data_IF_881378936922
#
_entry.id   IF_881378936922
#
_cell.length_a   1.000
_cell.length_b   1.000
_cell.length_c   1.000
_cell.angle_alpha   90.00
_cell.angle_beta   90.00
_cell.angle_gamma   90.00
#
_symmetry.space_group_name_H-M   'P 1'
#
loop_
_entity.id
_entity.type
_entity.pdbx_description
1 polymer ?
#
# COMPACT_ATOMS: atom_id res chain seq x y z
N UNK A 1 -18.30 -56.13 -14.62
CA UNK A 1 -17.17 -56.54 -14.13
C UNK A 1 -16.15 -55.99 -14.45
N UNK A 2 -15.66 -54.89 -14.13
CA UNK A 2 -14.63 -54.02 -14.56
C UNK A 2 -13.85 -53.63 -13.54
N UNK A 3 -12.52 -54.26 -13.72
CA UNK A 3 -11.48 -53.65 -12.26
C UNK A 3 -11.09 -52.21 -12.19
N UNK A 4 -11.32 -51.88 -11.06
CA UNK A 4 -10.98 -50.16 -10.42
C UNK A 4 -9.33 -51.01 -10.88
N UNK A 5 -8.56 -50.17 -10.98
CA UNK A 5 -6.99 -50.24 -11.55
C UNK A 5 -6.94 -48.76 -9.81
N UNK A 6 -6.29 -49.54 -8.86
CA UNK A 6 -5.60 -48.62 -7.94
C UNK A 6 -4.49 -47.55 -8.25
N UNK A 7 -4.31 -46.64 -8.36
CA UNK A 7 -3.58 -45.10 -8.82
C UNK A 7 -3.29 -45.06 -6.84
N UNK A 8 -2.23 -45.32 -6.59
CA UNK A 8 -1.46 -45.45 -5.17
C UNK A 8 -0.57 -44.28 -6.04
N UNK A 9 -0.47 -43.03 -5.20
CA UNK A 9 0.84 -42.24 -4.54
C UNK A 9 0.14 -41.11 -3.97
N UNK A 10 0.28 -40.69 -2.64
CA UNK A 10 0.43 -39.61 -2.13
C UNK A 10 1.14 -38.42 -2.67
N UNK A 11 0.98 -37.45 -3.34
CA UNK A 11 1.28 -36.31 -3.72
C UNK A 11 1.91 -35.65 -1.99
N UNK A 12 3.22 -35.93 -2.00
CA UNK A 12 3.78 -34.97 -1.36
C UNK A 12 3.09 -33.46 -0.87
N UNK A 13 2.50 -32.99 0.07
CA UNK A 13 1.38 -31.71 0.88
C UNK A 13 2.22 -30.72 -0.11
N UNK A 14 3.54 -30.44 -0.07
CA UNK A 14 4.15 -29.63 -1.22
C UNK A 14 4.13 -29.67 -2.60
N UNK A 15 3.53 -30.87 -3.17
CA UNK A 15 3.50 -30.84 -4.62
C UNK A 15 1.49 -30.54 -5.23
N UNK A 16 1.13 -30.55 -3.97
CA UNK A 16 -0.70 -30.21 -3.97
C UNK A 16 -0.96 -28.74 -3.71
N UNK A 17 0.32 -28.26 -3.07
CA UNK A 17 0.17 -26.93 -2.77
C UNK A 17 0.63 -26.07 -3.58
N UNK A 18 1.75 -26.35 -4.83
CA UNK A 18 2.15 -25.81 -5.71
C UNK A 18 0.80 -25.98 -6.72
N UNK A 19 0.57 -26.80 -7.10
CA UNK A 19 -0.55 -27.18 -7.99
C UNK A 19 -1.77 -26.68 -7.78
N UNK A 20 -2.42 -26.42 -6.08
CA UNK A 20 -3.41 -25.06 -6.05
C UNK A 20 -3.15 -24.14 -6.21
N UNK A 21 -1.75 -23.65 -5.82
CA UNK A 21 -1.20 -21.90 -6.06
C UNK A 21 -1.38 -21.55 -7.37
N UNK A 22 -1.06 -22.67 -8.63
CA UNK A 22 -0.56 -22.34 -9.78
C UNK A 22 -2.27 -22.24 -10.71
N UNK A 23 -3.45 -23.37 -9.96
CA UNK A 23 -4.38 -23.70 -10.40
C UNK A 23 -5.22 -22.24 -9.66
N UNK A 24 -5.26 -21.58 -8.53
CA UNK A 24 -5.42 -20.66 -8.70
C UNK A 24 -5.56 -19.36 -9.56
N UNK A 25 -3.78 -19.18 -9.53
CA UNK A 25 -3.17 -18.06 -10.30
C UNK A 25 -3.93 -18.48 -11.44
N UNK A 26 -4.36 -19.79 -12.22
CA UNK A 26 -4.88 -19.69 -14.04
C UNK A 26 -6.56 -19.63 -13.94
N UNK A 27 -6.97 -20.08 -12.48
CA UNK A 27 -8.61 -19.84 -12.63
C UNK A 27 -8.80 -17.90 -12.43
N UNK A 28 -7.82 -17.32 -11.82
CA UNK A 28 -8.18 -15.61 -12.06
C UNK A 28 -7.80 -15.28 -13.83
N UNK A 29 -7.12 -15.99 -14.53
CA UNK A 29 -6.92 -15.83 -15.92
C UNK A 29 -8.05 -16.20 -16.65
N UNK A 30 -9.02 -17.12 -16.35
CA UNK A 30 -9.89 -17.35 -17.54
C UNK A 30 -11.31 -17.03 -16.98
N UNK A 31 -11.55 -15.94 -16.19
CA UNK A 31 -12.90 -15.54 -15.36
C UNK A 31 -13.61 -14.25 -15.64
N UNK A 32 -11.60 -13.03 -15.16
CA UNK A 32 -11.92 -11.50 -15.68
C UNK A 32 -10.64 -11.37 -16.06
N UNK A 33 -11.07 -10.52 -17.09
CA UNK A 33 -9.38 -10.14 -17.75
C UNK A 33 -9.08 -9.07 -16.72
N UNK A 34 -8.12 -9.36 -16.12
CA UNK A 34 -7.43 -7.98 -14.86
C UNK A 34 -7.25 -6.96 -16.31
N UNK A 35 -8.09 -5.85 -16.04
CA UNK A 35 -7.87 -4.56 -17.41
C UNK A 35 -6.38 -4.01 -17.03
N UNK A 36 -5.75 -3.54 -17.85
CA UNK A 36 -4.72 -2.92 -17.38
C UNK A 36 -5.37 -1.03 -17.03
N UNK A 37 -5.20 -1.11 -15.53
CA UNK A 37 -5.14 0.41 -15.84
C UNK A 37 -3.99 1.03 -15.63
N UNK A 38 -4.23 2.58 -15.95
CA UNK A 38 -2.98 3.46 -15.87
C UNK A 38 -3.40 4.58 -14.83
N UNK A 39 -2.36 5.34 -14.03
CA UNK A 39 -2.44 5.83 -12.60
C UNK A 39 -1.68 7.16 -12.77
N UNK A 40 -1.89 8.71 -12.98
CA UNK A 40 -0.91 9.50 -12.86
C UNK A 40 -1.27 10.74 -12.22
N UNK A 41 -0.08 11.28 -11.30
CA UNK A 41 0.15 12.51 -10.80
C UNK A 41 1.66 12.93 -10.70
N UNK A 42 1.34 14.05 -10.32
CA UNK A 42 2.53 15.09 -10.38
C UNK A 42 3.91 15.40 -9.27
N UNK A 43 4.64 15.20 -9.39
CA UNK A 43 5.54 15.40 -8.85
C UNK A 43 6.34 16.53 -8.53
N UNK A 44 6.64 17.55 -7.82
CA UNK A 44 6.95 18.76 -7.97
C UNK A 44 9.10 18.99 -7.53
N UNK A 45 9.34 20.00 -7.45
CA UNK A 45 11.03 20.17 -7.21
C UNK A 45 10.88 20.16 -5.54
N UNK A 46 11.79 19.60 -5.43
CA UNK A 46 11.77 19.05 -3.10
C UNK A 46 11.63 17.63 -3.08
N UNK A 47 11.12 17.53 -2.17
CA UNK A 47 11.09 16.18 -1.35
C UNK A 47 9.22 16.17 -1.74
N UNK A 48 8.58 14.75 -2.44
CA UNK A 48 7.84 14.59 -2.91
C UNK A 48 7.29 13.37 -1.48
N UNK A 49 6.17 13.18 -0.76
CA UNK A 49 5.76 11.70 -0.59
C UNK A 49 4.65 11.02 -1.29
N UNK A 50 5.23 10.09 -1.95
CA UNK A 50 4.66 9.60 -3.00
C UNK A 50 4.22 7.99 -2.68
N UNK A 51 3.08 7.12 -3.93
CA UNK A 51 3.33 6.09 -3.85
C UNK A 51 2.64 5.13 -5.09
N UNK A 52 2.49 4.21 -4.97
CA UNK A 52 1.84 3.38 -5.95
C UNK A 52 0.28 2.93 -6.25
N UNK A 53 -0.42 4.01 -6.64
CA UNK A 53 -1.91 3.49 -6.42
C UNK A 53 -2.64 2.69 -7.38
N UNK A 54 -1.72 1.66 -7.70
CA UNK A 54 -1.85 0.33 -8.47
C UNK A 54 -1.08 -0.74 -8.28
N UNK A 55 -1.58 -1.84 -8.30
CA UNK A 55 -0.29 -3.12 -8.74
C UNK A 55 0.65 -3.00 -9.81
N UNK A 56 2.00 -2.45 -10.26
CA UNK A 56 2.60 -2.31 -10.78
C UNK A 56 3.03 -3.65 -12.12
N UNK A 57 2.95 -3.81 -13.62
CA UNK A 57 3.03 -4.95 -13.98
C UNK A 57 4.06 -5.08 -13.75
N UNK A 58 5.43 -4.16 -13.62
CA UNK A 58 6.84 -4.24 -13.21
C UNK A 58 6.73 -3.50 -11.98
N UNK A 59 7.39 -4.38 -10.85
CA UNK A 59 7.20 -3.58 -9.29
C UNK A 59 9.08 -3.05 -9.74
N UNK A 60 9.78 -3.10 -10.28
CA UNK A 60 11.60 -2.29 -10.39
C UNK A 60 11.43 -0.79 -10.30
N UNK A 61 11.51 -0.36 -9.51
CA UNK A 61 11.72 1.25 -8.97
C UNK A 61 12.03 1.69 -10.15
N UNK A 62 12.71 1.25 -10.87
CA UNK A 62 13.72 2.07 -11.95
C UNK A 62 12.48 2.24 -13.16
N UNK A 63 11.72 1.17 -13.54
CA UNK A 63 10.98 1.42 -14.36
C UNK A 63 9.41 2.32 -13.87
N UNK A 64 8.88 2.21 -12.37
CA UNK A 64 7.45 2.74 -11.86
C UNK A 64 8.01 4.07 -12.02
N UNK A 65 9.19 4.32 -11.49
CA UNK A 65 9.27 6.07 -11.31
C UNK A 65 10.69 6.23 -12.30
N UNK A 66 10.60 5.78 -13.79
CA UNK A 66 11.11 6.06 -14.90
C UNK A 66 11.12 8.13 -15.63
N UNK A 67 9.54 8.49 -15.21
CA UNK A 67 9.39 9.93 -15.57
C UNK A 67 9.81 10.56 -14.00
N UNK A 68 10.55 10.15 -13.27
CA UNK A 68 11.55 10.98 -12.25
C UNK A 68 12.20 12.53 -13.18
N UNK A 69 12.37 13.45 -12.63
CA UNK A 69 13.25 14.55 -14.05
C UNK A 69 14.69 14.50 -13.50
N UNK A 70 15.06 13.50 -13.01
CA UNK A 70 16.79 13.28 -12.64
C UNK A 70 17.05 11.83 -12.47
N UNK A 71 16.38 10.96 -12.94
CA UNK A 71 15.97 9.72 -11.84
C UNK A 71 15.49 9.47 -10.77
N UNK A 72 15.95 8.11 -10.23
CA UNK A 72 15.65 8.40 -9.03
C UNK A 72 16.98 7.44 -7.85
N UNK A 73 17.89 7.18 -8.63
CA UNK A 73 19.01 7.20 -7.49
C UNK A 73 19.94 7.85 -6.61
N UNK A 74 19.96 7.28 -5.50
CA UNK A 74 20.32 8.27 -4.09
C UNK A 74 18.90 9.36 -3.70
N UNK A 75 17.52 9.48 -4.51
CA UNK A 75 16.98 10.32 -4.61
C UNK A 75 15.70 9.82 -3.96
N UNK A 76 15.04 8.34 -4.02
CA UNK A 76 14.30 7.83 -4.04
C UNK A 76 14.82 6.56 -2.42
N UNK A 77 13.61 7.14 -1.65
CA UNK A 77 13.62 6.42 -0.51
C UNK A 77 12.41 5.78 0.00
N UNK A 78 12.24 4.75 0.77
CA UNK A 78 11.55 4.06 1.33
C UNK A 78 11.74 3.58 2.82
N UNK A 79 10.69 3.71 3.83
CA UNK A 79 11.11 3.48 5.40
C UNK A 79 10.49 1.81 5.59
N UNK A 80 11.56 1.21 6.04
CA UNK A 80 12.03 0.49 6.94
C UNK A 80 11.45 0.43 8.51
N UNK A 81 10.44 0.19 9.04
CA UNK A 81 9.81 0.08 10.35
C UNK A 81 11.17 -0.20 11.58
N UNK A 82 12.26 -1.09 11.03
CA UNK A 82 12.72 -1.27 12.05
C UNK A 82 14.42 -1.15 11.89
N UNK A 83 14.78 -0.71 9.99
CA UNK A 83 16.04 -0.53 9.53
C UNK A 83 15.86 1.42 9.41
N UNK A 84 15.39 1.76 9.40
CA UNK A 84 14.66 2.96 8.91
C UNK A 84 15.10 3.46 7.32
N UNK A 85 15.28 4.60 6.54
CA UNK A 85 15.51 4.87 5.38
C UNK A 85 16.31 3.73 4.71
N UNK A 86 15.58 3.19 3.32
CA UNK A 86 16.27 2.95 2.41
C UNK A 86 16.43 3.74 1.17
N UNK A 87 17.68 3.74 0.72
CA UNK A 87 17.78 4.69 -0.41
C UNK A 87 17.82 3.60 -1.87
N UNK A 88 17.48 3.98 -2.92
CA UNK A 88 17.43 3.38 -4.21
C UNK A 88 18.98 3.75 -4.71
N UNK A 89 19.64 2.44 -4.81
CA UNK A 89 20.96 2.32 -5.23
C UNK A 89 20.97 1.65 -6.91
N UNK A 90 21.29 2.45 -7.68
CA UNK A 90 21.27 1.59 -8.89
C UNK A 90 22.51 0.42 -9.31
N UNK A 91 23.23 0.70 -8.29
CA UNK A 91 24.44 -0.42 -8.39
C UNK A 91 24.16 -1.81 -7.73
N UNK A 92 23.00 -1.52 -6.58
CA UNK A 92 22.78 -2.39 -5.62
C UNK A 92 21.00 -2.88 -5.37
N UNK A 93 20.40 -2.56 -6.86
CA UNK A 93 18.35 -2.35 -6.77
C UNK A 93 18.12 -3.79 -6.11
N UNK A 94 18.77 -4.84 -5.46
CA UNK A 94 18.18 -5.60 -4.56
C UNK A 94 18.27 -5.00 -3.15
N UNK A 95 18.83 -4.27 -2.80
CA UNK A 95 18.49 -3.88 -1.27
C UNK A 95 16.97 -2.99 -1.08
N UNK A 96 17.11 -2.10 -1.91
CA UNK A 96 15.67 -1.23 -2.55
C UNK A 96 14.76 -2.44 -2.56
N UNK A 97 14.81 -3.88 -2.87
CA UNK A 97 13.58 -4.19 -3.73
C UNK A 97 12.49 -4.08 -4.80
N UNK A 98 11.48 -3.91 -4.90
CA UNK A 98 10.17 -3.84 -5.58
C UNK A 98 9.51 -2.65 -4.82
N UNK A 99 8.69 -1.81 -5.57
CA UNK A 99 7.73 -1.12 -5.07
C UNK A 99 6.50 -2.13 -5.32
N UNK A 100 5.81 -1.70 -3.83
CA UNK A 100 4.30 -2.33 -3.45
C UNK A 100 3.46 -1.70 -3.50
N UNK A 101 2.17 -2.00 -3.76
CA UNK A 101 1.06 -1.65 -3.59
C UNK A 101 0.51 -1.29 -1.36
N UNK A 102 0.35 -0.16 -1.51
CA UNK A 102 0.53 -0.10 0.23
C UNK A 102 1.70 1.05 0.82
N UNK A 103 2.41 0.62 -0.23
CA UNK A 103 3.66 1.33 0.24
C UNK A 103 4.41 3.09 0.01
N UNK A 104 4.71 3.56 0.94
CA UNK A 104 4.89 5.03 0.64
C UNK A 104 6.36 5.06 0.38
N UNK A 105 6.91 6.45 -0.58
CA UNK A 105 8.27 6.57 -0.33
C UNK A 105 8.12 7.95 -0.14
N UNK A 106 9.45 8.53 -0.20
CA UNK A 106 10.43 9.94 -0.54
C UNK A 106 10.80 9.49 -1.74
N UNK A 107 10.55 10.40 -2.74
CA UNK A 107 11.37 11.35 -4.26
C UNK A 107 11.49 12.32 -3.53
N UNK A 108 13.04 12.94 -3.94
CA UNK A 108 13.17 14.46 -4.09
C UNK A 108 13.77 14.73 -5.41
N UNK A 109 12.99 15.95 -6.12
CA UNK A 109 13.06 16.09 -7.51
C UNK A 109 13.35 17.49 -7.31
N UNK A 110 14.78 17.53 -8.32
CA UNK A 110 15.75 18.66 -8.29
C UNK A 110 14.83 19.78 -9.44
N UNK A 111 13.88 19.49 -10.37
CA UNK A 111 12.95 20.57 -10.95
C UNK A 111 11.48 19.44 -11.22
N UNK A 112 10.81 20.11 -11.34
CA UNK A 112 9.12 19.84 -11.84
C UNK A 112 8.29 21.02 -12.09
N UNK A 113 6.78 21.17 -12.45
CA UNK A 113 6.37 19.54 -11.98
C UNK A 113 6.88 18.68 -12.97
N UNK A 114 7.03 17.61 -12.85
CA UNK A 114 6.56 16.22 -14.11
C UNK A 114 5.76 15.24 -13.37
N UNK A 115 4.59 14.38 -14.61
CA UNK A 115 3.78 13.52 -14.26
C UNK A 115 4.80 12.34 -14.08
N UNK A 116 4.40 11.43 -12.98
CA UNK A 116 4.86 10.14 -13.39
C UNK A 116 3.66 9.50 -13.80
N UNK A 117 3.86 8.43 -14.45
CA UNK A 117 2.45 7.61 -14.89
C UNK A 117 3.06 5.78 -14.50
N UNK A 118 1.86 5.18 -14.06
CA UNK A 118 1.99 3.92 -13.62
C UNK A 118 0.92 3.25 -14.67
N UNK A 119 1.26 1.69 -15.33
CA UNK A 119 0.42 1.43 -15.79
C UNK A 119 0.77 0.04 -14.72
N UNK A 120 -0.85 -0.52 -14.32
CA UNK A 120 -0.65 -2.06 -12.92
C UNK A 120 -2.31 -2.45 -13.46
N UNK A 121 -1.93 -3.56 -12.63
CA UNK A 121 -3.68 -3.68 -12.07
C UNK A 121 -4.54 -3.00 -11.11
N UNK A 122 -5.72 -2.57 -11.46
CA UNK A 122 -6.16 -1.48 -10.41
C UNK A 122 -6.28 -2.12 -9.34
N UNK A 123 -7.23 -1.23 -8.48
CA UNK A 123 -6.99 -1.73 -6.92
C UNK A 123 -8.20 -2.59 -6.58
N UNK A 124 -7.89 -3.76 -6.08
CA UNK A 124 -8.71 -4.53 -5.27
C UNK A 124 -9.08 -5.69 -6.62
N UNK A 125 -8.91 -7.02 -6.05
CA UNK A 125 -10.00 -7.76 -6.71
C UNK A 125 -11.35 -7.88 -6.53
N UNK A 126 -11.96 -7.77 -7.61
CA UNK A 126 -13.56 -7.75 -7.58
C UNK A 126 -14.26 -9.13 -6.75
N UNK A 127 -14.75 -8.58 -5.71
CA UNK A 127 -15.60 -10.02 -5.32
C UNK A 127 -16.39 -10.58 -6.09
N UNK A 128 -17.10 -11.78 -5.88
CA UNK A 128 -18.51 -12.23 -6.49
C UNK A 128 -19.47 -11.54 -6.88
N UNK A 129 -19.54 -10.41 -6.21
CA UNK A 129 -20.72 -9.30 -6.40
C UNK A 129 -20.27 -7.66 -7.39
N UNK A 130 -18.84 -7.76 -8.05
CA UNK A 130 -18.34 -6.56 -7.98
C UNK A 130 -18.19 -5.70 -7.58
N UNK A 131 -18.04 -5.80 -5.95
CA UNK A 131 -17.63 -4.90 -5.15
C UNK A 131 -15.82 -4.52 -5.21
N UNK A 132 -14.93 -3.77 -4.79
CA UNK A 132 -13.77 -3.79 -4.77
C UNK A 132 -13.16 -4.46 -3.21
N UNK A 133 -12.49 -4.82 -3.12
CA UNK A 133 -11.60 -5.62 -2.36
C UNK A 133 -10.81 -4.34 -1.21
N UNK A 134 -11.31 -4.04 -0.04
CA UNK A 134 -10.84 -3.40 0.81
C UNK A 134 -8.75 -3.56 0.73
N UNK A 135 -7.62 -2.46 1.39
CA UNK A 135 -6.46 -2.65 1.11
C UNK A 135 -5.97 -3.46 2.83
N UNK A 136 -5.56 -4.12 2.93
CA UNK A 136 -4.56 -4.38 4.25
C UNK A 136 -2.98 -4.05 3.68
N UNK A 137 -2.89 -3.13 4.68
CA UNK A 137 -1.51 -2.71 5.09
C UNK A 137 -0.69 -2.88 6.18
N UNK A 138 0.54 -3.49 6.46
CA UNK A 138 1.26 -4.28 7.16
C UNK A 138 1.60 -3.39 7.90
N UNK A 139 1.70 -2.84 9.30
CA UNK A 139 2.02 -2.24 10.25
C UNK A 139 2.93 -3.15 11.13
N UNK A 140 4.16 -3.12 10.66
CA UNK A 140 4.83 -4.62 11.93
C UNK A 140 5.16 -4.16 13.42
N UNK A 141 5.76 -2.87 13.12
CA UNK A 141 6.62 -2.29 14.29
C UNK A 141 7.98 -2.06 14.25
N UNK A 142 8.86 -1.87 15.06
CA UNK A 142 10.05 -2.09 15.24
C UNK A 142 10.53 -3.88 15.53
N UNK A 143 10.76 -4.60 15.00
CA UNK A 143 11.12 -6.32 14.88
C UNK A 143 12.10 -6.48 16.10
N UNK A 144 13.27 -5.41 16.35
CA UNK A 144 13.95 -5.73 17.41
C UNK A 144 13.47 -5.22 18.53
N UNK A 145 13.14 -4.16 19.00
CA UNK A 145 12.11 -3.81 19.94
C UNK A 145 11.23 -4.44 20.88
N UNK A 146 10.40 -5.02 19.21
CA UNK A 146 8.59 -5.43 19.84
C UNK A 146 8.13 -4.32 20.16
N UNK A 147 7.97 -2.93 19.43
CA UNK A 147 7.30 -2.19 19.89
C UNK A 147 6.88 -1.88 18.62
N UNK A 148 5.79 -0.55 18.99
CA UNK A 148 5.23 0.34 17.41
C UNK A 148 6.59 1.39 17.03
N UNK A 149 6.08 1.64 15.94
CA UNK A 149 7.30 2.35 15.11
C UNK A 149 6.29 3.14 14.16
N UNK A 150 7.19 4.22 13.13
CA UNK A 150 7.01 4.99 11.97
C UNK A 150 6.75 3.56 10.70
N UNK A 151 6.06 4.09 9.91
CA UNK A 151 5.78 3.43 8.87
C UNK A 151 5.58 4.42 7.50
N UNK A 152 5.95 3.97 6.76
CA UNK A 152 5.64 4.78 4.99
C UNK A 152 4.83 4.36 4.33
N UNK A 153 3.49 4.68 4.26
CA UNK A 153 2.03 3.71 3.77
C UNK A 153 2.12 4.81 2.52
N UNK A 154 1.32 4.12 1.67
CA UNK A 154 0.75 4.94 0.74
C UNK A 154 -0.29 4.80 -0.07
N UNK A 155 -1.39 5.60 -0.58
CA UNK A 155 -3.07 5.52 -0.85
C UNK A 155 -2.88 4.35 -1.53
N UNK A 156 -3.28 2.78 -1.79
CA UNK A 156 -3.19 1.75 -2.66
C UNK A 156 -4.34 2.15 -3.65
N UNK A 157 -5.20 3.12 -3.69
CA UNK A 157 -6.07 3.34 -4.52
C UNK A 157 -5.92 4.40 -5.53
N UNK A 158 -6.27 4.68 -7.15
CA UNK A 158 -6.46 5.08 -8.02
C UNK A 158 -7.17 6.44 -8.27
N UNK A 159 -7.62 6.73 -6.61
CA UNK A 159 -8.77 7.59 -6.31
C UNK A 159 -8.65 7.80 -4.56
N UNK A 160 -9.05 8.57 -4.58
CA UNK A 160 -8.81 9.45 -3.22
C UNK A 160 -9.76 8.72 -2.11
N UNK A 161 -9.80 8.55 -1.11
CA UNK A 161 -10.19 7.73 -0.17
C UNK A 161 -10.48 8.76 1.19
N UNK A 162 -11.61 9.29 2.00
CA UNK A 162 -11.96 9.86 2.99
C UNK A 162 -11.57 9.09 3.88
N UNK A 163 -11.19 9.72 4.76
CA UNK A 163 -10.69 9.21 6.53
C UNK A 163 -12.01 8.49 7.09
N UNK A 164 -12.57 9.69 7.39
CA UNK A 164 -14.46 9.49 8.29
C UNK A 164 -15.41 9.77 7.32
N UNK A 165 -16.28 9.06 7.84
CA UNK A 165 -17.86 9.66 7.07
C UNK A 165 -19.00 10.48 7.30
N UNK A 166 -18.38 11.63 7.67
CA UNK A 166 -18.56 12.79 8.60
C UNK A 166 -19.28 12.58 9.97
N UNK A 167 -18.54 11.24 10.51
CA UNK A 167 -19.22 11.06 12.37
C UNK A 167 -17.93 11.67 13.15
N UNK A 168 -16.80 11.92 12.18
CA UNK A 168 -15.83 12.66 13.36
C UNK A 168 -15.20 10.98 13.89
N UNK A 169 -15.35 10.47 13.59
CA UNK A 169 -14.40 8.87 14.33
C UNK A 169 -13.19 8.27 13.30
N UNK A 170 -13.28 8.57 12.46
CA UNK A 170 -12.24 7.79 11.33
C UNK A 170 -12.60 6.81 11.06
N UNK A 171 -14.23 6.83 10.82
CA UNK A 171 -14.77 5.35 10.33
C UNK A 171 -14.26 4.26 9.44
N UNK A 172 -13.72 5.55 8.49
CA UNK A 172 -13.72 4.73 6.80
C UNK A 172 -12.19 4.13 7.12
N UNK A 173 -10.94 3.89 7.75
CA UNK A 173 -9.90 3.65 8.52
C UNK A 173 -10.24 3.13 9.35
N UNK A 174 -9.70 1.41 9.14
CA UNK A 174 -9.77 0.77 10.69
C UNK A 174 -8.29 0.01 10.77
N UNK A 175 -8.47 -0.54 11.87
CA UNK A 175 -7.27 -1.14 12.47
C UNK A 175 -7.86 -2.23 13.06
N UNK A 176 -6.68 -3.25 13.02
CA UNK A 176 -6.44 -4.60 13.49
C UNK A 176 -5.63 -5.17 14.24
N UNK A 177 -5.14 -6.32 15.15
CA UNK A 177 -4.34 -6.59 16.31
C UNK A 177 -4.08 -8.28 15.69
N UNK A 178 -4.97 -8.50 14.64
CA UNK A 178 -5.57 -9.72 14.71
C UNK A 178 -6.84 -10.83 16.04
N UNK A 179 -7.40 -9.73 16.53
CA UNK A 179 -7.75 -10.35 17.30
C UNK A 179 -9.00 -9.41 17.65
N UNK A 180 -9.06 -7.80 17.50
CA UNK A 180 -10.09 -7.03 17.58
C UNK A 180 -9.97 -6.00 16.39
N UNK A 181 -11.04 -5.53 16.10
CA UNK A 181 -11.25 -4.52 14.99
C UNK A 181 -11.37 -2.83 15.67
N UNK A 182 -10.90 -2.33 15.24
CA UNK A 182 -10.84 -0.73 16.16
C UNK A 182 -10.82 0.29 14.85
N UNK A 183 -11.88 1.26 14.91
CA UNK A 183 -11.78 2.31 13.84
C UNK A 183 -11.03 3.58 14.01
N UNK A 184 -10.18 4.60 13.80
CA UNK A 184 -9.14 4.67 13.48
C UNK A 184 -9.61 5.67 15.13
N UNK A 185 -10.65 6.70 15.51
CA UNK A 185 -10.44 7.10 16.46
C UNK A 185 -10.30 5.99 17.64
N UNK A 186 -11.37 4.98 17.76
CA UNK A 186 -11.02 3.82 18.56
C UNK A 186 -9.66 3.06 18.88
N UNK A 187 -8.84 3.04 17.87
CA UNK A 187 -7.61 2.93 18.37
C UNK A 187 -6.45 3.87 18.64
N UNK A 188 -6.72 5.01 18.36
CA UNK A 188 -6.11 6.08 18.40
C UNK A 188 -6.31 6.50 20.46
N UNK A 189 -7.40 6.54 20.92
CA UNK A 189 -8.29 6.25 21.90
C UNK A 189 -7.31 5.09 22.77
N UNK A 190 -7.21 3.89 22.06
CA UNK A 190 -6.68 2.95 22.90
C UNK A 190 -5.48 2.67 22.64
N UNK A 191 -4.14 3.74 22.51
CA UNK A 191 -2.90 3.83 21.95
C UNK A 191 -2.30 2.91 21.30
N UNK A 192 -3.05 2.47 20.42
CA UNK A 192 -2.63 1.60 19.34
C UNK A 192 -1.53 2.49 18.07
N UNK A 193 -2.34 3.87 17.40
CA UNK A 193 -1.21 4.78 16.67
C UNK A 193 -1.94 6.37 17.13
N UNK A 194 -1.06 7.17 16.54
CA UNK A 194 -1.51 8.34 16.30
C UNK A 194 -2.80 9.02 15.71
N UNK A 195 -3.56 9.99 16.37
CA UNK A 195 -4.48 10.51 15.85
C UNK A 195 -4.62 11.18 14.65
N UNK A 196 -3.38 11.46 14.15
CA UNK A 196 -2.99 11.72 12.57
C UNK A 196 -2.20 10.92 11.75
N UNK A 197 -1.85 11.47 10.48
CA UNK A 197 -1.29 10.87 9.33
C UNK A 197 -1.00 12.02 9.02
N UNK A 198 0.76 12.26 8.86
CA UNK A 198 1.53 13.16 8.09
C UNK A 198 1.68 12.63 6.36
N UNK A 199 1.43 13.86 5.74
CA UNK A 199 1.29 13.70 4.07
C UNK A 199 2.44 14.71 4.23
N UNK A 200 2.84 15.08 2.51
CA UNK A 200 3.96 16.33 2.51
C UNK A 200 3.91 16.20 0.71
N UNK A 201 3.68 16.79 -0.44
CA UNK A 201 3.78 17.46 -1.44
C UNK A 201 4.52 18.91 -1.60
N UNK A 202 5.71 18.83 -2.42
CA UNK A 202 6.31 19.98 -2.70
C UNK A 202 5.52 21.00 -2.90
N UNK A 203 4.20 20.96 -3.55
CA UNK A 203 3.79 22.30 -3.72
C UNK A 203 2.85 22.97 -3.26
N UNK A 204 2.54 22.18 -2.42
CA UNK A 204 1.61 22.56 -0.93
C UNK A 204 1.93 22.61 0.48
N UNK A 205 3.44 22.05 0.58
CA UNK A 205 3.67 21.45 1.88
C UNK A 205 3.70 20.43 2.52
N UNK A 206 4.00 20.22 4.13
CA UNK A 206 3.42 19.24 4.84
C UNK A 206 1.45 19.16 5.30
N UNK A 207 1.52 18.15 5.34
CA UNK A 207 -0.02 18.49 5.10
C UNK A 207 -0.22 17.06 6.59
N UNK A 208 -1.36 17.61 7.61
CA UNK A 208 -1.75 16.74 8.62
C UNK A 208 -3.14 16.03 8.64
N UNK A 209 -3.32 15.09 8.13
CA UNK A 209 -4.94 14.32 7.75
C UNK A 209 -4.70 13.90 9.37
N UNK A 210 -5.92 14.11 10.29
CA UNK A 210 -6.88 13.30 11.68
C UNK A 210 -8.14 12.47 11.17
N UNK A 211 -8.34 11.89 11.85
CA UNK A 211 -9.01 10.80 12.17
C UNK A 211 -10.63 11.44 12.16
N UNK A 212 -10.82 12.90 12.24
CA UNK A 212 -12.11 13.51 12.71
C UNK A 212 -12.40 14.53 11.74
N UNK A 213 -11.27 14.59 10.26
CA UNK A 213 -11.40 15.28 9.40
C UNK A 213 -11.12 16.48 9.45
N UNK A 214 -10.78 17.23 10.84
CA UNK A 214 -10.40 18.46 11.48
C UNK A 214 -8.77 18.55 11.43
N UNK A 215 -8.29 17.75 10.31
CA UNK A 215 -6.60 18.38 9.62
C UNK A 215 -6.48 19.24 8.32
N UNK A 216 -5.39 19.26 8.03
CA UNK A 216 -5.59 20.45 6.78
C UNK A 216 -6.16 19.51 5.56
N UNK A 217 -6.46 18.21 5.24
CA UNK A 217 -7.03 17.32 5.05
C UNK A 217 -7.93 16.18 5.58
N UNK A 218 -8.54 15.99 4.31
CA UNK A 218 -9.53 14.63 5.07
C UNK A 218 -9.91 13.46 4.19
N UNK A 219 -8.78 13.37 3.27
CA UNK A 219 -8.40 12.71 1.95
C UNK A 219 -7.34 11.85 2.17
N UNK A 220 -7.00 10.16 2.15
CA UNK A 220 -5.62 9.67 1.32
C UNK A 220 -5.79 10.14 -0.03
N UNK A 221 -5.27 10.29 -0.63
CA UNK A 221 -5.24 11.12 -2.11
C UNK A 221 -4.08 10.20 -3.03
N UNK A 222 -5.20 9.76 -4.37
CA UNK A 222 -3.99 8.96 -5.24
C UNK A 222 -2.79 9.27 -5.17
N UNK A 223 -1.88 8.08 -5.10
CA UNK A 223 -0.52 8.67 -5.84
C UNK A 223 0.31 9.48 -4.21
N UNK A 224 -0.15 9.52 -3.29
CA UNK A 224 0.31 10.47 -1.98
C UNK A 224 0.74 9.33 -1.80
N UNK A 225 2.01 9.20 -0.76
CA UNK A 225 2.15 8.45 0.96
C UNK A 225 2.18 9.42 2.25
N UNK A 226 2.07 9.24 2.84
CA UNK A 226 1.59 9.26 4.48
C UNK A 226 2.19 8.48 5.51
N UNK A 227 3.29 9.63 6.38
CA UNK A 227 2.84 8.75 8.05
C UNK A 227 2.35 8.09 8.53
N UNK A 228 2.83 7.29 9.18
CA UNK A 228 1.84 6.57 10.38
C UNK A 228 2.68 6.27 11.12
N UNK A 229 2.08 6.79 12.75
CA UNK A 229 2.69 5.93 13.56
C UNK A 229 2.21 5.12 14.81
N UNK A 230 2.53 3.96 14.73
CA UNK A 230 1.79 2.95 15.58
C UNK A 230 2.90 3.18 16.88
N UNK A 231 2.13 2.97 18.30
CA UNK A 231 2.46 2.50 19.58
C UNK A 231 2.59 1.22 20.04
N UNK A 232 1.93 0.64 19.25
CA UNK A 232 2.05 -1.30 19.49
C UNK A 232 2.54 -2.31 18.14
N UNK A 233 3.14 -3.33 18.09
CA UNK A 233 3.75 -3.79 17.39
C UNK A 233 2.72 -4.75 16.60
N UNK A 234 2.54 -5.53 15.38
CA UNK A 234 1.93 -6.10 14.60
C UNK A 234 0.36 -5.84 14.52
N UNK A 235 0.19 -4.48 13.95
CA UNK A 235 -0.98 -4.00 13.39
C UNK A 235 -1.12 -4.22 11.52
N UNK A 236 -2.39 -4.42 11.67
CA UNK A 236 -2.85 -4.24 10.39
C UNK A 236 -3.98 -2.85 10.19
N UNK A 237 -3.73 -1.93 9.21
CA UNK A 237 -4.47 -0.88 8.97
C UNK A 237 -5.61 -1.38 7.25
N UNK A 238 -6.55 -1.01 7.37
CA UNK A 238 -7.77 -1.54 6.77
C UNK A 238 -7.84 0.14 5.40
N UNK A 239 -7.51 0.03 4.47
CA UNK A 239 -8.41 1.24 3.73
C UNK A 239 -9.62 0.75 2.88
N UNK A 240 -10.61 1.13 2.83
CA UNK A 240 -11.86 0.66 1.99
C UNK A 240 -11.95 1.71 0.51
N UNK A 241 -12.00 -0.08 -0.01
CA UNK A 241 -12.03 0.56 -1.91
C UNK A 241 -13.11 0.92 -1.85
N UNK A 242 -14.27 1.10 -1.58
CA UNK A 242 -15.63 2.08 -1.99
C UNK A 242 -14.92 3.55 -1.07
N UNK A 243 -15.23 4.35 -2.16
CA UNK A 243 -16.00 5.72 -1.71
C UNK A 243 -17.70 4.99 -0.90
N UNK A 244 -17.84 5.62 0.02
CA UNK A 244 -19.01 5.78 0.81
C UNK A 244 -19.67 6.68 0.26
N UNK A 245 -19.70 7.17 -0.99
CA UNK A 245 -21.02 8.28 -1.32
C UNK A 245 -21.97 8.12 -0.62
#
# INVERSE_FOLDING_TARGET
MFKLNSISKSAKGGEMMKTLGLVLALVFVVGGACFAATASYDVYRGWNMISTPLVPFNSDPADVFKAAPQGIDGLLSRWDPTYGGIYYDSSDPGTFGGTLLGDGYWLYCYSGPKTITITGVPDGVPDGSGAMTDMWISLPGNSVANTGAWHLIGQPFAHDTPVDDGTGTGANIMFTDGTTLKTWAQAAAARWVDDNFTGWDAATGGKAIQFDGNGDDDHLRAGHGYWVHTYVPNLAMIIPAGAHD
#
